data_IF_553119961511
#
_entry.id   IF_553119961511
#
_cell.length_a   1.000
_cell.length_b   1.000
_cell.length_c   1.000
_cell.angle_alpha   90.00
_cell.angle_beta   90.00
_cell.angle_gamma   90.00
#
_symmetry.space_group_name_H-M   'P 1'
#
loop_
_entity.id
_entity.type
_entity.pdbx_description
1 polymer ?
#
# COMPACT_ATOMS: atom_id res chain seq x y z
N UNK A 1 27.00 0.88 5.41
CA UNK A 1 25.66 0.67 5.86
C UNK A 1 24.86 1.72 5.38
N UNK A 2 24.73 1.59 3.89
CA UNK A 2 23.47 2.14 2.81
C UNK A 2 22.16 2.16 4.03
N UNK A 3 21.74 3.19 3.79
CA UNK A 3 20.54 2.83 4.40
C UNK A 3 19.57 3.50 3.06
N UNK A 4 19.79 2.46 2.61
CA UNK A 4 18.51 2.83 0.91
C UNK A 4 17.22 2.49 1.49
N UNK A 5 16.88 3.27 2.44
CA UNK A 5 15.47 3.69 2.74
C UNK A 5 15.31 5.11 2.29
N UNK A 6 14.72 4.94 0.78
CA UNK A 6 13.95 6.43 0.84
C UNK A 6 12.93 6.15 1.60
N UNK A 7 12.02 7.07 2.22
CA UNK A 7 10.67 7.08 2.93
C UNK A 7 9.81 7.49 2.18
N UNK A 8 9.48 7.03 0.73
CA UNK A 8 8.21 6.53 0.50
C UNK A 8 8.23 4.77 0.59
N UNK A 9 9.24 4.21 0.50
CA UNK A 9 9.43 2.99 0.07
C UNK A 9 8.83 1.74 1.08
N UNK A 10 8.88 2.66 2.47
CA UNK A 10 8.05 1.27 3.19
C UNK A 10 6.32 1.41 3.38
N UNK A 11 5.90 2.68 2.78
CA UNK A 11 4.30 2.67 2.76
C UNK A 11 4.07 2.36 1.53
N UNK A 12 5.06 2.36 0.64
CA UNK A 12 4.85 1.37 -0.71
C UNK A 12 4.72 0.10 -0.62
N UNK A 13 5.41 -0.43 -0.24
CA UNK A 13 5.91 -1.90 0.24
C UNK A 13 4.25 -2.54 1.11
N UNK A 14 4.40 -1.89 2.53
CA UNK A 14 3.34 -1.99 2.74
C UNK A 14 1.74 -2.24 2.33
N UNK A 15 1.60 -1.02 1.24
CA UNK A 15 0.26 -0.98 0.54
C UNK A 15 0.17 -2.06 -0.99
N UNK A 16 1.28 -2.04 -1.16
CA UNK A 16 1.50 -3.27 -1.94
C UNK A 16 1.32 -4.84 -1.46
N UNK A 17 1.70 -4.80 -0.58
CA UNK A 17 1.56 -6.07 0.45
C UNK A 17 0.51 -6.34 0.68
N UNK A 18 -0.07 -5.28 1.41
CA UNK A 18 -1.73 -5.26 1.97
C UNK A 18 -2.81 -6.12 0.50
N UNK A 19 -2.65 -5.06 -0.65
CA UNK A 19 -3.53 -5.40 -1.96
C UNK A 19 -3.22 -6.65 -2.12
N UNK A 20 -2.00 -7.02 -2.43
CA UNK A 20 -1.66 -8.19 -2.69
C UNK A 20 -2.35 -9.73 -1.48
N UNK A 21 -2.30 -9.53 -0.91
CA UNK A 21 -2.67 -10.36 0.52
C UNK A 21 -4.27 -10.49 0.31
N UNK A 22 -4.66 -9.12 0.27
CA UNK A 22 -6.24 -8.64 -0.18
C UNK A 22 -7.21 -9.74 -0.77
N UNK A 23 -8.07 -10.16 -0.03
CA UNK A 23 -8.78 -10.93 -0.92
C UNK A 23 -9.87 -10.29 -1.73
N UNK A 24 -10.65 -10.74 -2.92
CA UNK A 24 -11.19 -9.87 -4.36
C UNK A 24 -10.54 -9.08 -4.81
N UNK A 25 -9.42 -8.72 -4.52
CA UNK A 25 -8.62 -7.96 -5.54
C UNK A 25 -8.32 -8.06 -7.06
N UNK A 26 -9.23 -7.75 -8.06
CA UNK A 26 -9.54 -7.89 -9.77
C UNK A 26 -8.43 -7.05 -10.47
N UNK A 27 -7.39 -7.02 -9.50
CA UNK A 27 -6.18 -5.97 -10.15
C UNK A 27 -4.72 -6.36 -10.15
N UNK A 28 -4.95 -7.48 -9.51
CA UNK A 28 -3.58 -8.25 -8.90
C UNK A 28 -1.95 -8.55 -10.02
N UNK A 29 -2.59 -8.58 -10.79
CA UNK A 29 -1.67 -8.53 -12.37
C UNK A 29 -1.34 -6.84 -12.90
N UNK A 30 -1.78 -6.13 -12.64
CA UNK A 30 -1.71 -4.73 -12.85
C UNK A 30 -0.53 -4.32 -11.69
N UNK A 31 -1.27 -4.78 -10.73
CA UNK A 31 -0.64 -4.37 -9.32
C UNK A 31 1.30 -5.05 -9.59
N UNK A 32 1.36 -6.35 -9.55
CA UNK A 32 2.29 -6.83 -10.33
C UNK A 32 3.27 -5.94 -11.12
N UNK A 33 2.58 -5.22 -12.02
CA UNK A 33 3.20 -4.50 -13.48
C UNK A 33 3.80 -2.95 -12.76
N UNK A 34 3.09 -3.13 -11.28
CA UNK A 34 3.36 -1.66 -11.01
C UNK A 34 4.44 -1.77 -10.04
N UNK A 35 4.59 -2.69 -9.55
CA UNK A 35 5.80 -3.19 -8.70
C UNK A 35 6.90 -3.65 -9.41
N UNK A 36 7.24 -4.22 -10.60
CA UNK A 36 8.40 -4.20 -11.68
C UNK A 36 8.66 -2.85 -12.08
N UNK A 37 7.98 -1.34 -12.18
CA UNK A 37 8.22 -0.74 -12.99
C UNK A 37 8.83 0.03 -11.65
N UNK A 38 8.46 0.04 -10.12
CA UNK A 38 9.23 0.55 -9.62
C UNK A 38 10.36 -0.38 -9.34
N UNK A 39 10.71 -1.32 -9.55
CA UNK A 39 12.07 -1.89 -9.26
C UNK A 39 13.11 -1.56 -10.34
N UNK A 40 12.64 -1.54 -11.72
CA UNK A 40 13.46 -1.04 -12.72
C UNK A 40 13.82 0.81 -12.28
N UNK A 41 13.37 1.38 -11.63
CA UNK A 41 13.58 2.30 -11.38
C UNK A 41 14.48 2.59 -9.92
N UNK A 42 14.87 1.63 -9.03
CA UNK A 42 15.83 1.12 -8.49
C UNK A 42 16.77 0.36 -8.79
N UNK A 43 16.75 -0.28 -9.87
CA UNK A 43 17.67 -0.94 -10.68
C UNK A 43 18.71 0.15 -11.59
N UNK A 44 18.07 1.58 -11.84
CA UNK A 44 18.63 2.04 -12.71
C UNK A 44 19.68 3.13 -12.15
N UNK A 45 20.10 2.41 -10.87
CA UNK A 45 21.35 3.50 -10.93
C UNK A 45 23.08 2.79 -10.15
N UNK A 46 23.24 1.78 -11.24
CA UNK A 46 24.33 0.67 -11.08
C UNK A 46 24.81 0.84 -12.53
N UNK A 47 25.44 2.08 -12.84
CA UNK A 47 26.13 2.34 -14.29
C UNK A 47 27.80 1.84 -13.96
N UNK A 48 27.91 0.72 -13.40
CA UNK A 48 29.41 0.30 -13.09
C UNK A 48 29.41 -1.19 -14.06
N UNK A 49 30.41 -1.03 -14.91
CA UNK A 49 30.46 -2.58 -16.05
C UNK A 49 31.16 -3.74 -15.20
N UNK A 50 30.36 -4.47 -14.78
CA UNK A 50 30.86 -5.96 -14.65
C UNK A 50 29.46 -6.98 -15.28
N UNK A 51 29.81 -7.28 -16.21
CA UNK A 51 28.72 -8.80 -16.31
C UNK A 51 29.75 -9.79 -15.87
N UNK A 52 29.01 -10.51 -14.59
CA UNK A 52 29.76 -11.56 -14.32
C UNK A 52 28.92 -12.70 -14.63
N UNK A 53 29.82 -13.63 -14.88
CA UNK A 53 28.99 -14.90 -15.29
C UNK A 53 27.71 -15.90 -14.53
N UNK A 54 26.53 -16.02 -15.01
CA UNK A 54 25.42 -16.24 -14.42
C UNK A 54 25.90 -18.19 -13.79
N UNK A 55 25.05 -17.50 -12.80
CA UNK A 55 24.68 -18.73 -12.59
C UNK A 55 22.60 -18.62 -12.01
N UNK A 56 22.28 -19.32 -12.69
CA UNK A 56 20.95 -19.50 -12.23
C UNK A 56 20.73 -20.69 -11.21
N UNK A 57 20.91 -20.06 -9.56
CA UNK A 57 20.39 -21.20 -8.80
C UNK A 57 18.85 -20.77 -8.37
N UNK A 58 18.49 -22.16 -8.10
CA UNK A 58 17.13 -22.45 -8.00
C UNK A 58 16.48 -21.51 -7.02
N UNK A 59 14.86 -21.14 -7.15
CA UNK A 59 14.12 -20.45 -6.29
C UNK A 59 13.64 -21.87 -4.69
N UNK A 60 15.23 -21.60 -4.06
CA UNK A 60 14.73 -22.23 -2.74
C UNK A 60 13.26 -21.39 -2.36
N UNK A 61 12.10 -21.91 -2.43
CA UNK A 61 11.09 -22.10 -1.51
C UNK A 61 11.25 -22.97 -0.73
N UNK A 62 12.01 -22.41 0.63
CA UNK A 62 12.06 -23.13 1.88
C UNK A 62 12.08 -22.03 3.02
N UNK A 63 11.62 -22.21 3.66
CA UNK A 63 11.00 -23.19 5.14
C UNK A 63 12.11 -23.25 5.94
N UNK A 64 12.01 -22.32 7.36
CA UNK A 64 12.61 -22.34 8.60
C UNK A 64 13.91 -21.76 8.40
N UNK A 65 14.60 -20.72 8.68
CA UNK A 65 15.73 -20.44 9.01
C UNK A 65 15.66 -18.88 10.42
N UNK A 66 15.39 -19.36 11.37
CA UNK A 66 15.26 -18.19 12.26
C UNK A 66 16.66 -17.22 12.15
N UNK A 67 16.27 -16.14 11.26
CA UNK A 67 16.59 -15.36 11.32
C UNK A 67 15.80 -14.20 11.95
N UNK A 68 16.18 -13.17 12.59
CA UNK A 68 15.40 -12.10 12.59
C UNK A 68 14.36 -11.48 11.58
N UNK A 69 13.39 -11.53 11.22
CA UNK A 69 12.21 -11.27 10.12
C UNK A 69 12.80 -10.14 9.47
N UNK A 70 13.26 -10.56 7.82
CA UNK A 70 13.57 -9.65 7.24
C UNK A 70 12.37 -8.44 6.81
N UNK A 71 12.84 -7.29 7.01
CA UNK A 71 11.58 -6.20 6.91
C UNK A 71 9.93 -7.06 6.05
N UNK A 72 10.39 -7.38 5.03
CA UNK A 72 9.74 -7.79 4.24
C UNK A 72 8.37 -9.11 4.78
N UNK A 73 8.79 -9.82 5.31
CA UNK A 73 8.60 -10.93 6.40
C UNK A 73 7.67 -10.03 7.50
N UNK A 74 7.92 -9.21 7.95
CA UNK A 74 7.11 -8.34 9.02
C UNK A 74 5.97 -7.77 7.97
N UNK A 75 6.91 -7.27 7.38
CA UNK A 75 5.82 -6.37 6.13
C UNK A 75 4.57 -7.03 5.84
N UNK A 76 4.68 -8.44 5.31
CA UNK A 76 3.86 -8.96 5.13
C UNK A 76 3.05 -9.74 5.92
N UNK A 77 3.52 -9.66 7.09
CA UNK A 77 2.55 -10.30 8.56
C UNK A 77 1.61 -9.26 8.55
N UNK A 78 2.40 -8.03 8.85
CA UNK A 78 1.72 -6.95 9.15
C UNK A 78 0.41 -6.63 8.32
N UNK A 79 0.86 -6.26 6.42
CA UNK A 79 -0.23 -6.27 5.91
C UNK A 79 -1.31 -7.33 5.96
N UNK A 80 -0.91 -8.93 6.50
CA UNK A 80 -2.25 -10.11 5.82
C UNK A 80 -3.23 -9.24 7.52
N UNK A 81 -2.56 -8.77 8.72
CA UNK A 81 -3.24 -8.56 10.16
C UNK A 81 -4.02 -7.31 9.24
N UNK A 82 -3.71 -6.35 8.58
CA UNK A 82 -4.40 -5.18 8.45
C UNK A 82 -5.37 -5.38 6.95
N UNK A 83 -5.11 -6.41 6.51
CA UNK A 83 -6.07 -6.83 5.41
C UNK A 83 -7.39 -7.75 6.31
N UNK A 84 -7.22 -8.30 7.04
CA UNK A 84 -8.25 -9.41 7.90
C UNK A 84 -8.79 -7.65 8.58
N UNK A 85 -8.53 -6.88 9.29
CA UNK A 85 -9.20 -5.34 9.58
C UNK A 85 -10.17 -5.11 8.58
N UNK A 86 -9.33 -5.01 7.24
CA UNK A 86 -9.84 -4.39 6.82
C UNK A 86 -11.34 -4.94 5.56
N UNK A 87 -11.20 -6.43 5.74
CA UNK A 87 -12.15 -6.62 5.18
C UNK A 87 -13.73 -6.82 6.54
N UNK A 88 -13.21 -6.92 7.59
CA UNK A 88 -14.09 -6.33 8.41
C UNK A 88 -14.55 -4.46 8.05
N UNK A 89 -14.01 -3.55 7.72
CA UNK A 89 -14.15 -2.45 7.08
C UNK A 89 -14.99 -2.13 5.97
N UNK A 90 -14.42 -3.44 5.15
CA UNK A 90 -15.23 -2.96 3.81
C UNK A 90 -16.80 -3.18 4.11
N UNK A 91 -17.12 -4.41 4.47
CA UNK A 91 -18.66 -4.12 5.07
C UNK A 91 -19.26 -3.09 5.65
N UNK A 92 -18.81 -2.38 5.88
CA UNK A 92 -18.92 -1.11 6.88
C UNK A 92 -19.32 0.30 6.03
N UNK A 93 -17.99 -0.07 5.02
CA UNK A 93 -17.88 1.34 3.60
C UNK A 93 -19.07 0.97 2.73
N UNK A 94 -19.84 2.09 2.72
CA UNK A 94 -21.31 2.11 1.85
C UNK A 94 -20.45 2.76 0.42
N UNK A 95 -21.14 2.09 -0.32
CA UNK A 95 -20.51 2.14 -1.66
C UNK A 95 -20.48 3.32 -2.55
N UNK A 96 -22.02 4.05 -1.79
CA UNK A 96 -21.49 5.97 -2.23
C UNK A 96 -20.42 6.53 -2.17
N UNK A 97 -19.91 6.47 -0.62
CA UNK A 97 -18.94 6.80 -0.65
C UNK A 97 -17.78 6.58 -1.62
N UNK A 98 -17.53 5.55 -1.96
CA UNK A 98 -16.39 4.74 -2.68
C UNK A 98 -16.59 5.18 -4.43
N UNK A 99 -18.24 5.37 -4.81
CA UNK A 99 -18.66 6.32 -6.19
C UNK A 99 -18.51 7.75 -5.95
N UNK A 100 -18.20 8.11 -5.04
CA UNK A 100 -18.13 9.74 -4.77
C UNK A 100 -16.38 9.73 -5.08
N UNK A 101 -16.08 8.95 -4.27
CA UNK A 101 -14.16 9.16 -4.21
C UNK A 101 -13.75 9.06 -5.96
N UNK A 102 -14.12 7.66 -6.64
CA UNK A 102 -14.20 7.27 -8.20
C UNK A 102 -14.17 8.28 -8.72
N UNK A 103 -15.34 9.23 -8.70
CA UNK A 103 -15.72 10.54 -9.70
C UNK A 103 -14.70 11.87 -9.52
N UNK A 104 -14.03 11.55 -7.98
CA UNK A 104 -12.95 12.68 -8.23
C UNK A 104 -11.91 12.06 -8.45
N UNK A 105 -11.20 10.65 -8.63
CA UNK A 105 -10.06 10.26 -9.10
C UNK A 105 -10.17 10.02 -10.31
N UNK A 106 -11.29 10.08 -11.26
CA UNK A 106 -11.82 10.50 -12.40
C UNK A 106 -11.67 11.80 -13.20
N UNK A 107 -11.16 12.86 -12.18
CA UNK A 107 -11.37 14.04 -12.79
C UNK A 107 -9.91 14.18 -13.08
N UNK A 108 -9.28 14.60 -13.85
CA UNK A 108 -7.78 15.37 -14.28
C UNK A 108 -7.95 16.10 -13.80
N UNK A 109 -8.70 17.26 -13.43
CA UNK A 109 -8.56 18.79 -13.43
C UNK A 109 -8.18 19.20 -12.26
N UNK A 110 -7.75 17.86 -11.22
CA UNK A 110 -7.98 17.80 -9.47
C UNK A 110 -6.32 17.38 -9.72
N UNK A 111 -5.61 18.15 -8.76
CA UNK A 111 -4.05 17.63 -8.19
C UNK A 111 -4.60 16.55 -7.36
N UNK A 112 -3.00 16.03 -7.59
CA UNK A 112 -3.04 15.21 -6.35
C UNK A 112 -3.39 15.03 -4.88
N UNK A 113 -2.81 16.65 -4.50
CA UNK A 113 -3.02 16.84 -2.91
C UNK A 113 -4.11 17.52 -3.11
N UNK A 114 -5.47 17.87 -3.75
CA UNK A 114 -6.65 17.82 -3.78
C UNK A 114 -7.31 16.41 -3.42
N UNK A 115 -7.20 15.52 -4.21
CA UNK A 115 -7.58 14.35 -4.31
C UNK A 115 -7.12 13.74 -2.29
N UNK A 116 -5.81 14.07 -2.19
CA UNK A 116 -5.23 13.27 -0.93
C UNK A 116 -6.00 14.13 0.56
N UNK A 117 -6.42 15.71 0.18
CA UNK A 117 -7.14 15.89 0.93
C UNK A 117 -8.53 15.84 1.08
N UNK A 118 -9.09 15.30 0.11
CA UNK A 118 -10.25 14.53 0.01
C UNK A 118 -10.30 13.01 0.39
N UNK A 119 -9.66 12.53 0.15
CA UNK A 119 -9.46 11.39 0.94
C UNK A 119 -9.27 11.30 2.27
N UNK A 120 -8.70 12.23 2.90
CA UNK A 120 -8.43 12.08 4.27
C UNK A 120 -9.64 12.42 4.55
N UNK A 121 -10.17 13.29 4.64
CA UNK A 121 -11.64 13.88 4.92
C UNK A 121 -12.62 12.88 5.20
N UNK A 122 -12.60 11.59 3.56
CA UNK A 122 -13.41 10.98 3.51
C UNK A 122 -13.54 10.02 4.86
N UNK A 123 -11.88 9.27 4.92
CA UNK A 123 -11.47 8.49 5.73
C UNK A 123 -12.06 8.56 7.29
N UNK A 124 -11.51 10.41 7.71
CA UNK A 124 -12.35 11.00 8.87
C UNK A 124 -13.67 10.83 8.70
N UNK A 125 -14.45 10.90 8.06
CA UNK A 125 -16.04 10.63 8.34
C UNK A 125 -16.19 8.98 8.51
N UNK A 126 -15.70 8.52 7.57
CA UNK A 126 -16.10 7.08 8.08
C UNK A 126 -15.34 6.45 9.52
N UNK A 127 -14.32 7.27 9.68
CA UNK A 127 -13.77 7.16 11.50
C UNK A 127 -14.82 7.12 12.40
N UNK A 128 -15.91 7.98 12.24
CA UNK A 128 -17.36 8.51 13.41
C UNK A 128 -17.87 7.14 12.91
N UNK A 129 -18.18 6.56 11.63
CA UNK A 129 -19.33 5.62 11.76
C UNK A 129 -18.45 4.14 12.22
N UNK A 130 -17.06 3.85 12.99
CA UNK A 130 -16.59 2.68 13.04
C UNK A 130 -16.05 2.57 14.95
N UNK A 131 -16.78 1.77 15.42
CA UNK A 131 -16.74 1.92 17.07
C UNK A 131 -15.46 2.02 17.12
N UNK A 132 -14.78 2.62 18.55
CA UNK A 132 -14.10 3.31 19.06
C UNK A 132 -12.79 2.32 20.02
N UNK A 133 -13.13 1.13 19.75
CA UNK A 133 -12.22 -0.08 20.35
C UNK A 133 -10.73 -0.15 19.67
N UNK A 134 -10.66 0.53 18.71
CA UNK A 134 -9.06 0.45 18.27
C UNK A 134 -8.24 1.42 18.29
N UNK A 135 -6.98 1.83 18.17
CA UNK A 135 -6.12 3.04 17.70
C UNK A 135 -6.43 3.86 16.49
N UNK A 136 -6.92 5.08 16.85
CA UNK A 136 -7.19 5.81 15.85
C UNK A 136 -6.32 6.06 14.52
N UNK A 137 -5.02 5.77 14.55
CA UNK A 137 -4.24 5.82 13.54
C UNK A 137 -3.73 4.83 12.69
N UNK A 138 -4.23 3.40 13.68
CA UNK A 138 -4.04 2.17 12.75
C UNK A 138 -5.49 2.21 12.24
N UNK A 139 -6.99 2.49 12.47
CA UNK A 139 -8.26 2.53 11.76
C UNK A 139 -8.00 3.26 10.54
N UNK A 140 -7.73 4.45 10.74
CA UNK A 140 -7.41 5.43 9.57
C UNK A 140 -6.71 4.73 8.43
N UNK A 141 -5.70 4.50 9.16
CA UNK A 141 -4.57 3.48 8.04
C UNK A 141 -5.32 2.39 7.11
N UNK A 142 -5.88 1.56 7.79
CA UNK A 142 -6.89 0.71 7.01
C UNK A 142 -7.64 1.13 6.25
N UNK A 143 -8.54 1.60 6.98
CA UNK A 143 -9.75 2.72 6.35
C UNK A 143 -8.99 3.20 4.79
N UNK A 144 -7.94 4.00 4.92
CA UNK A 144 -7.35 4.60 3.46
C UNK A 144 -7.11 3.40 2.69
N UNK A 145 -6.15 2.34 3.10
CA UNK A 145 -5.94 1.01 2.21
C UNK A 145 -7.21 0.53 1.50
N UNK A 146 -8.52 -0.17 2.79
CA UNK A 146 -9.88 -0.49 1.88
C UNK A 146 -10.22 0.20 1.21
N UNK A 147 -10.20 1.92 0.92
CA UNK A 147 -10.84 2.57 0.45
C UNK A 147 -10.11 2.61 -1.18
N UNK A 148 -8.50 2.06 -1.16
CA UNK A 148 -8.12 2.39 -1.97
C UNK A 148 -8.30 0.87 -2.76
N UNK A 149 -8.28 -0.20 -1.94
CA UNK A 149 -8.63 -1.62 -2.85
C UNK A 149 -10.13 -1.61 -3.72
N UNK A 150 -11.10 -0.89 -2.74
CA UNK A 150 -12.45 -0.80 -3.40
C UNK A 150 -12.69 0.63 -4.62
N UNK A 151 -11.79 1.54 -4.41
CA UNK A 151 -11.68 2.13 -5.93
C UNK A 151 -11.18 1.02 -6.97
N UNK A 152 -10.09 0.75 -6.51
CA UNK A 152 -9.31 -0.12 -8.05
C UNK A 152 -9.95 -0.72 -8.55
N UNK A 153 -10.80 -1.66 -7.20
CA UNK A 153 -11.67 -2.66 -7.62
C UNK A 153 -12.92 -2.24 -8.75
N UNK A 154 -13.06 -0.78 -8.36
CA UNK A 154 -14.42 -0.50 -9.20
C UNK A 154 -14.26 -0.10 -10.68
N UNK A 155 -12.84 0.58 -11.12
CA UNK A 155 -12.24 0.93 -11.66
C UNK A 155 -10.38 0.99 -11.43
N UNK A 156 -9.95 -0.34 -12.54
CA UNK A 156 -8.84 -0.37 -12.67
C UNK A 156 -7.87 0.47 -12.83
N UNK A 157 -8.03 1.11 -14.04
CA UNK A 157 -7.43 2.23 -14.46
C UNK A 157 -7.07 3.40 -14.13
N UNK A 158 -7.74 3.43 -12.59
CA UNK A 158 -7.26 3.99 -11.98
C UNK A 158 -5.77 3.46 -10.36
N UNK A 159 -5.64 2.20 -10.78
CA UNK A 159 -4.44 1.84 -10.24
C UNK A 159 -3.30 2.43 -9.28
N UNK A 160 -2.77 3.20 -10.54
CA UNK A 160 -1.48 3.80 -10.29
C UNK A 160 -1.83 5.18 -9.63
N UNK A 161 -2.73 5.88 -9.86
CA UNK A 161 -3.22 7.38 -9.86
C UNK A 161 -3.87 6.87 -8.26
N UNK A 162 -4.34 6.16 -7.30
CA UNK A 162 -4.70 5.83 -6.67
C UNK A 162 -4.02 5.31 -5.41
N UNK A 163 -2.75 4.77 -6.07
CA UNK A 163 -1.75 3.84 -5.80
C UNK A 163 -0.66 4.81 -5.17
N UNK A 164 -0.20 5.80 -5.78
CA UNK A 164 1.10 6.68 -5.73
C UNK A 164 0.12 7.81 -4.58
N UNK A 165 -1.35 8.25 -5.08
CA UNK A 165 -2.02 9.23 -4.03
C UNK A 165 -2.14 8.68 -2.91
N UNK A 166 -2.08 7.40 -2.35
CA UNK A 166 -2.72 6.23 -1.17
C UNK A 166 -1.07 6.49 -0.45
N UNK A 167 0.12 6.35 -0.74
CA UNK A 167 1.41 6.37 -0.70
C UNK A 167 1.99 7.37 -0.19
N UNK A 168 0.91 8.73 -1.28
CA UNK A 168 1.93 9.93 -0.29
C UNK A 168 0.65 10.48 0.84
N UNK A 169 -0.12 10.19 0.84
CA UNK A 169 -1.13 9.97 1.82
C UNK A 169 -0.68 9.72 3.18
N UNK A 170 -0.07 8.45 3.30
CA UNK A 170 0.29 7.48 4.22
C UNK A 170 1.67 8.06 4.85
N UNK A 171 2.75 8.73 3.78
CA UNK A 171 3.68 9.40 4.19
C UNK A 171 3.68 10.68 4.68
N UNK A 172 2.50 11.13 4.52
CA UNK A 172 2.39 12.39 5.13
C UNK A 172 1.69 12.65 6.80
N UNK A 173 0.65 11.54 7.10
CA UNK A 173 -0.26 11.28 7.99
C UNK A 173 0.25 9.95 9.08
N UNK A 174 1.16 8.61 8.40
CA UNK A 174 1.19 7.84 8.70
C UNK A 174 2.90 8.01 8.69
N UNK A 175 3.27 8.07 8.54
CA UNK A 175 5.54 7.92 8.65
C UNK A 175 6.08 6.94 9.62
N UNK A 176 5.55 8.36 10.88
CA UNK A 176 5.93 7.79 12.29
C UNK A 176 5.38 6.84 12.48
N UNK A 177 4.25 6.40 12.11
CA UNK A 177 3.15 5.27 13.07
C UNK A 177 4.12 4.01 12.06
N UNK A 178 3.75 4.17 10.95
CA UNK A 178 4.47 3.06 10.24
C UNK A 178 5.96 2.43 10.63
N UNK A 179 6.78 3.28 11.08
CA UNK A 179 7.92 3.16 11.65
C UNK A 179 8.31 2.59 12.68
N UNK A 180 6.97 3.20 13.85
CA UNK A 180 7.22 2.28 14.94
C UNK A 180 6.56 0.98 14.94
N UNK A 181 5.79 1.28 13.58
CA UNK A 181 5.41 -0.42 13.84
C UNK A 181 5.98 -1.31 13.13
N UNK A 182 7.16 -1.08 11.82
CA UNK A 182 7.65 -2.05 11.58
C UNK A 182 8.90 -1.97 12.83
N UNK A 183 9.42 -1.50 13.69
CA UNK A 183 10.07 -1.55 14.89
C UNK A 183 11.58 -1.22 14.28
N UNK A 184 12.28 -0.57 13.53
CA UNK A 184 13.41 0.64 13.14
C UNK A 184 13.78 1.99 14.63
#
# INVERSE_FOLDING_TARGET
MEQINGPLQMEHALLFSFLDVSSDCKFKEQLHSLQSQQIMLCQGSDDDEVQTDGNRSGHFRNGDVGLAPTNEEVLRVIAAQLAEIGDQFDREIQERVVNGLVQHFLNENLSNEEITRHMSRVVGELMQAIPSDMEREKAMLVLAMVLTKKIVNTVPSLLRRVFDTTVNYMNRQFHNYIVDMLGE
#
